data_IF_905448423263
#
_entry.id   IF_905448423263
#
_cell.length_a   1.000
_cell.length_b   1.000
_cell.length_c   1.000
_cell.angle_alpha   90.00
_cell.angle_beta   90.00
_cell.angle_gamma   90.00
#
_symmetry.space_group_name_H-M   'P 1'
#
loop_
_entity.id
_entity.type
_entity.pdbx_description
1 polymer ?
#
# COMPACT_ATOMS: atom_id res chain seq x y z
N UNK A 1 10.68 -45.68 47.07
CA UNK A 1 10.12 -46.55 45.97
C UNK A 1 10.91 -46.38 44.74
N UNK A 2 11.73 -47.48 44.00
CA UNK A 2 11.75 -47.54 42.33
C UNK A 2 11.73 -46.36 41.90
N UNK A 3 12.92 -45.74 41.16
CA UNK A 3 13.54 -46.16 40.28
C UNK A 3 12.80 -46.24 38.63
N UNK A 4 12.78 -46.03 37.50
CA UNK A 4 14.21 -45.76 36.39
C UNK A 4 13.22 -45.11 35.15
N UNK A 5 14.68 -44.66 34.43
CA UNK A 5 14.83 -44.63 32.72
C UNK A 5 13.59 -43.48 31.94
N UNK A 6 14.62 -42.88 31.02
CA UNK A 6 15.60 -43.02 30.09
C UNK A 6 16.20 -41.82 30.04
N UNK A 7 17.77 -42.16 29.09
CA UNK A 7 18.40 -41.28 28.43
C UNK A 7 18.69 -41.82 27.02
N UNK A 8 18.14 -40.89 25.95
CA UNK A 8 19.12 -41.15 24.55
C UNK A 8 19.50 -39.71 24.24
N UNK A 9 21.08 -39.11 23.93
CA UNK A 9 22.02 -39.77 23.53
C UNK A 9 22.18 -38.71 22.56
N UNK A 10 23.14 -37.62 21.96
CA UNK A 10 24.27 -37.64 21.17
C UNK A 10 23.59 -37.21 19.90
N UNK A 11 24.43 -35.70 19.10
CA UNK A 11 24.36 -35.40 17.64
C UNK A 11 25.16 -33.99 17.88
N UNK A 12 26.37 -34.69 17.86
CA UNK A 12 27.25 -34.53 16.66
C UNK A 12 28.14 -32.79 16.76
N UNK A 13 29.15 -32.85 16.97
CA UNK A 13 30.19 -30.85 16.87
C UNK A 13 30.26 -30.93 15.53
N UNK A 14 30.17 -29.93 14.81
CA UNK A 14 30.77 -29.21 13.39
C UNK A 14 31.11 -28.21 14.14
N UNK A 15 32.69 -27.97 13.43
CA UNK A 15 33.82 -27.09 13.93
C UNK A 15 33.87 -26.01 13.45
N UNK A 16 34.41 -25.01 14.09
CA UNK A 16 34.85 -23.55 13.69
C UNK A 16 35.61 -23.76 12.32
N UNK A 17 34.94 -23.03 11.00
CA UNK A 17 35.97 -22.55 10.47
C UNK A 17 36.37 -21.11 10.51
N UNK A 18 37.47 -20.80 11.35
CA UNK A 18 37.92 -19.42 11.58
C UNK A 18 38.50 -18.64 10.27
N UNK A 19 38.20 -18.01 9.22
CA UNK A 19 38.74 -16.69 9.01
C UNK A 19 38.56 -15.29 9.25
N UNK A 20 39.72 -14.58 9.47
CA UNK A 20 39.95 -13.38 10.13
C UNK A 20 40.09 -12.70 9.39
N UNK A 21 38.99 -11.36 9.68
CA UNK A 21 39.51 -10.46 9.46
C UNK A 21 38.78 -8.93 10.31
N UNK A 22 39.41 -7.88 10.81
CA UNK A 22 39.18 -6.79 11.69
C UNK A 22 37.56 -6.10 11.83
N UNK A 23 37.05 -6.30 12.91
CA UNK A 23 36.04 -5.18 13.34
C UNK A 23 35.61 -5.38 14.69
N UNK A 24 36.48 -5.33 15.88
CA UNK A 24 35.51 -4.89 17.30
C UNK A 24 35.23 -3.61 17.14
N UNK A 25 33.97 -2.75 17.35
CA UNK A 25 33.85 -2.85 18.85
C UNK A 25 32.22 -2.92 19.18
N UNK A 26 31.45 -3.90 20.13
CA UNK A 26 31.73 -4.21 21.56
C UNK A 26 30.25 -3.04 21.76
N UNK A 27 29.02 -3.67 22.10
CA UNK A 27 28.80 -3.51 23.43
C UNK A 27 27.29 -4.48 23.63
N UNK A 28 27.33 -5.36 23.81
CA UNK A 28 27.04 -6.38 25.70
C UNK A 28 25.86 -5.78 25.86
N UNK A 29 24.78 -6.88 26.20
CA UNK A 29 24.27 -7.11 27.24
C UNK A 29 22.43 -6.56 27.38
N UNK A 30 21.38 -6.83 27.69
CA UNK A 30 21.19 -7.83 28.71
C UNK A 30 19.49 -8.68 28.93
N UNK A 31 19.60 -9.78 29.07
CA UNK A 31 18.93 -10.42 29.88
C UNK A 31 17.70 -10.04 30.60
N UNK A 32 16.30 -9.94 30.93
CA UNK A 32 15.47 -10.05 31.86
C UNK A 32 13.97 -9.83 31.52
N UNK A 33 13.40 -10.78 31.60
CA UNK A 33 12.68 -11.73 32.37
C UNK A 33 11.54 -10.84 33.08
N UNK A 34 10.43 -11.58 32.94
CA UNK A 34 9.08 -11.47 34.29
C UNK A 34 8.09 -10.43 34.56
N UNK A 35 7.24 -10.76 34.70
CA UNK A 35 6.07 -10.74 35.24
C UNK A 35 5.24 -9.22 35.82
N UNK A 36 3.88 -9.45 35.05
CA UNK A 36 2.61 -9.55 35.93
C UNK A 36 2.58 -7.88 36.73
N UNK A 37 1.25 -7.75 37.18
CA UNK A 37 0.64 -6.91 37.81
C UNK A 37 0.50 -5.17 37.53
N UNK A 38 -0.71 -4.71 38.11
CA UNK A 38 -1.97 -5.27 38.16
C UNK A 38 -3.16 -3.90 38.30
N UNK A 39 -4.36 -3.43 38.61
CA UNK A 39 -5.59 -3.05 38.75
C UNK A 39 -5.20 -1.59 37.97
N UNK A 40 -6.89 -0.73 37.76
CA UNK A 40 -8.21 -1.11 38.18
C UNK A 40 -8.97 0.33 37.65
N UNK A 41 -10.84 -0.37 37.22
CA UNK A 41 -11.35 0.03 37.83
C UNK A 41 -11.92 1.44 37.99
N UNK A 42 -12.97 1.72 37.33
CA UNK A 42 -14.48 2.78 37.62
C UNK A 42 -14.94 3.46 36.51
N UNK A 43 -16.29 3.88 36.34
CA UNK A 43 -17.26 3.29 36.96
C UNK A 43 -18.25 4.56 36.16
N UNK A 44 -19.27 3.56 35.97
CA UNK A 44 -21.24 5.00 36.03
C UNK A 44 -21.33 5.46 34.51
N UNK A 45 -22.33 5.62 34.39
CA UNK A 45 -23.79 5.57 35.00
C UNK A 45 -24.80 5.32 33.61
N UNK A 46 -25.76 4.40 34.10
CA UNK A 46 -27.08 4.58 33.41
C UNK A 46 -28.33 5.59 32.93
N UNK A 47 -28.98 6.03 32.03
CA UNK A 47 -30.20 6.52 32.72
C UNK A 47 -30.98 6.55 31.10
N UNK A 48 -32.03 5.76 31.44
CA UNK A 48 -32.93 5.87 30.27
C UNK A 48 -33.55 7.43 30.23
N UNK A 49 -34.00 7.58 28.86
CA UNK A 49 -35.92 7.90 28.88
C UNK A 49 -36.02 7.79 27.28
N UNK A 50 -37.49 6.90 27.30
CA UNK A 50 -38.11 6.79 26.10
C UNK A 50 -39.20 8.25 26.31
N UNK A 51 -39.16 8.34 25.25
CA UNK A 51 -40.87 9.44 25.09
C UNK A 51 -41.33 8.85 23.41
N UNK A 52 -42.38 8.39 22.89
CA UNK A 52 -43.42 8.07 21.86
C UNK A 52 -43.93 9.54 21.72
N UNK A 53 -43.74 10.03 20.16
CA UNK A 53 -45.82 9.92 19.46
C UNK A 53 -44.89 10.90 18.08
N UNK A 54 -45.49 10.47 17.19
CA UNK A 54 -46.96 11.05 16.05
C UNK A 54 -46.61 12.66 15.64
N UNK A 55 -46.62 12.67 14.54
CA UNK A 55 -47.37 12.88 13.56
C UNK A 55 -46.85 14.12 12.80
N UNK A 56 -46.82 14.44 11.93
CA UNK A 56 -47.89 15.07 10.80
C UNK A 56 -47.22 15.28 9.45
N UNK A 57 -47.57 15.25 8.15
CA UNK A 57 -47.36 14.97 6.75
C UNK A 57 -48.06 16.41 6.94
N UNK A 58 -47.73 17.39 5.90
CA UNK A 58 -48.50 17.97 4.86
C UNK A 58 -47.09 18.09 3.58
N UNK A 59 -47.74 17.84 2.27
CA UNK A 59 -47.67 17.93 1.02
C UNK A 59 -48.13 19.43 0.22
N UNK A 60 -47.77 19.62 -1.01
CA UNK A 60 -46.72 20.55 -1.63
C UNK A 60 -46.87 22.32 -2.09
N UNK A 61 -45.49 22.40 -2.29
CA UNK A 61 -46.18 23.89 -3.08
C UNK A 61 -44.91 24.50 -3.75
N UNK A 62 -45.11 23.91 -4.90
CA UNK A 62 -44.72 25.33 -6.54
C UNK A 62 -43.91 26.52 -6.26
N UNK A 63 -42.98 26.58 -7.55
CA UNK A 63 -42.77 28.06 -8.08
C UNK A 63 -41.43 28.91 -7.72
N UNK A 64 -40.52 28.89 -8.86
CA UNK A 64 -39.92 29.48 -9.37
C UNK A 64 -38.65 30.56 -8.41
N UNK A 65 -36.92 30.56 -9.31
CA UNK A 65 -36.32 31.41 -9.43
C UNK A 65 -35.79 32.51 -8.96
N UNK A 66 -34.12 31.94 -8.68
CA UNK A 66 -33.66 33.18 -8.39
C UNK A 66 -31.75 32.41 -8.73
N UNK A 67 -31.65 33.30 -10.32
CA UNK A 67 -30.34 32.73 -10.16
C UNK A 67 -29.51 33.78 -9.43
N UNK A 68 -28.20 33.09 -9.62
CA UNK A 68 -26.79 33.96 -9.64
C UNK A 68 -25.80 33.38 -9.46
N UNK A 69 -24.67 33.85 -10.05
CA UNK A 69 -23.35 32.92 -10.65
C UNK A 69 -22.64 32.16 -9.70
N UNK A 70 -22.38 31.39 -9.98
CA UNK A 70 -20.55 30.36 -9.40
C UNK A 70 -20.41 29.87 -10.71
N UNK A 71 -18.97 30.68 -10.78
CA UNK A 71 -17.56 30.53 -12.34
C UNK A 71 -17.84 29.56 -12.40
N UNK A 72 -17.69 29.19 -13.92
CA UNK A 72 -17.04 27.90 -14.61
C UNK A 72 -15.91 27.37 -13.50
N UNK A 73 -15.85 26.34 -13.00
CA UNK A 73 -14.08 25.97 -12.79
C UNK A 73 -13.62 25.10 -14.35
N UNK A 74 -13.16 26.75 -14.91
CA UNK A 74 -11.81 26.12 -15.69
C UNK A 74 -10.98 25.37 -14.85
N UNK A 75 -10.87 24.09 -14.72
CA UNK A 75 -10.32 22.74 -14.79
C UNK A 75 -10.04 21.94 -16.13
N UNK A 76 -9.13 22.55 -17.10
CA UNK A 76 -8.74 21.46 -18.01
C UNK A 76 -8.77 19.99 -17.41
N UNK A 77 -9.29 19.05 -17.96
CA UNK A 77 -8.41 18.05 -18.25
C UNK A 77 -8.31 16.95 -17.42
N UNK A 78 -9.49 16.43 -16.41
CA UNK A 78 -9.53 15.35 -16.18
C UNK A 78 -10.15 14.10 -17.05
N UNK A 79 -9.72 13.53 -17.59
CA UNK A 79 -10.27 12.37 -18.49
C UNK A 79 -10.73 11.60 -17.08
N UNK A 80 -12.27 10.84 -17.93
CA UNK A 80 -12.50 9.46 -17.43
C UNK A 80 -11.70 8.34 -17.34
N UNK A 81 -11.05 8.29 -16.41
CA UNK A 81 -9.87 7.38 -16.75
C UNK A 81 -10.18 6.25 -17.37
N UNK A 82 -9.29 6.44 -18.64
CA UNK A 82 -8.74 5.23 -19.43
C UNK A 82 -7.63 4.43 -18.20
N UNK A 83 -8.09 3.41 -17.60
CA UNK A 83 -6.93 2.82 -16.82
C UNK A 83 -6.17 2.48 -18.05
N UNK A 84 -4.64 2.32 -17.67
CA UNK A 84 -3.75 2.29 -19.38
C UNK A 84 -2.95 0.76 -19.17
N UNK A 85 -3.67 -0.27 -19.31
CA UNK A 85 -2.76 -1.98 -19.89
C UNK A 85 -2.01 -1.79 -19.55
N UNK A 86 -0.98 -2.41 -19.05
CA UNK A 86 0.11 -2.44 -19.31
C UNK A 86 0.44 -3.21 -20.26
N UNK A 87 -0.05 -4.30 -20.50
CA UNK A 87 -0.02 -5.16 -21.64
C UNK A 87 -0.82 -4.27 -23.03
N UNK A 88 -1.04 -3.44 -23.08
CA UNK A 88 -1.59 -2.59 -24.71
C UNK A 88 -0.53 -1.36 -24.97
N UNK A 89 0.57 -1.09 -23.80
CA UNK A 89 1.52 0.02 -24.36
C UNK A 89 2.28 -0.54 -25.46
N UNK A 90 2.43 0.48 -26.25
CA UNK A 90 2.92 0.48 -27.55
C UNK A 90 3.77 1.32 -27.89
N UNK A 91 3.62 3.07 -27.52
CA UNK A 91 4.82 4.09 -27.60
C UNK A 91 5.00 4.20 -26.23
N UNK A 92 6.45 5.49 -26.45
CA UNK A 92 6.67 5.76 -25.04
C UNK A 92 5.79 6.78 -24.43
N UNK A 93 4.95 7.41 -25.13
CA UNK A 93 3.76 8.05 -24.20
C UNK A 93 2.90 7.40 -23.43
N UNK A 94 2.69 5.94 -23.92
CA UNK A 94 1.73 5.31 -23.18
C UNK A 94 2.46 4.74 -22.27
N UNK A 95 3.98 4.66 -22.00
CA UNK A 95 4.40 4.13 -20.72
C UNK A 95 4.68 5.26 -20.04
N UNK A 96 5.17 6.62 -20.24
CA UNK A 96 4.97 7.43 -19.23
C UNK A 96 3.84 7.72 -18.75
N UNK A 97 2.50 7.55 -19.12
CA UNK A 97 1.29 7.46 -18.87
C UNK A 97 1.00 6.12 -17.89
N UNK A 98 1.35 5.53 -18.16
CA UNK A 98 1.42 4.14 -17.25
C UNK A 98 2.39 4.11 -16.09
N UNK A 99 3.27 4.84 -16.35
CA UNK A 99 4.35 4.91 -15.16
C UNK A 99 3.56 6.21 -14.04
N UNK A 100 2.93 6.87 -14.55
CA UNK A 100 2.09 8.25 -13.47
C UNK A 100 0.71 7.46 -13.24
N UNK A 101 0.42 6.40 -13.84
CA UNK A 101 -0.77 5.53 -13.22
C UNK A 101 0.09 4.80 -12.19
N UNK A 102 0.75 4.17 -11.83
CA UNK A 102 1.73 3.00 -11.08
C UNK A 102 1.92 4.33 -9.86
N UNK A 103 1.97 5.43 -9.70
CA UNK A 103 1.56 6.67 -8.44
C UNK A 103 0.12 6.33 -8.14
N UNK A 104 -0.58 6.59 -8.57
CA UNK A 104 -2.17 5.99 -8.20
C UNK A 104 -2.96 7.40 -8.43
N UNK A 105 -3.97 7.74 -7.87
CA UNK A 105 -5.10 8.55 -8.15
C UNK A 105 -4.48 9.58 -6.47
N UNK A 106 -4.03 10.27 -5.99
CA UNK A 106 -4.38 11.25 -4.75
C UNK A 106 -5.55 11.85 -4.33
N UNK A 107 -6.35 11.99 -4.85
CA UNK A 107 -7.69 12.03 -4.99
C UNK A 107 -8.75 10.65 -4.14
N UNK A 108 -7.88 9.64 -4.47
CA UNK A 108 -8.62 8.91 -3.74
C UNK A 108 -8.29 8.27 -2.52
N UNK A 109 -7.15 9.59 -1.52
CA UNK A 109 -6.75 9.07 -0.88
C UNK A 109 -5.97 7.88 -0.39
N UNK A 110 -5.57 7.55 0.70
CA UNK A 110 -4.48 6.60 1.00
C UNK A 110 -4.63 5.23 0.12
N UNK A 111 -6.22 5.01 -0.73
CA UNK A 111 -6.15 3.87 -1.41
C UNK A 111 -5.42 4.08 -2.73
N UNK A 112 -5.17 5.34 -3.05
CA UNK A 112 -4.82 5.79 -4.47
C UNK A 112 -5.07 4.55 -5.76
N UNK A 113 -6.23 4.58 -5.69
CA UNK A 113 -7.10 3.26 -6.44
C UNK A 113 -6.75 2.24 -6.94
N UNK A 114 -6.96 0.95 -6.65
CA UNK A 114 -6.54 -0.13 -6.55
C UNK A 114 -6.68 -1.24 -7.88
N UNK A 115 -8.02 -0.52 -8.47
CA UNK A 115 -8.07 -1.80 -9.62
C UNK A 115 -7.25 -1.84 -10.41
N UNK A 116 -5.81 -1.33 -11.44
CA UNK A 116 -5.44 -1.32 -11.74
C UNK A 116 -3.94 -2.62 -11.21
N UNK A 117 -4.20 -2.40 -10.10
CA UNK A 117 -3.12 -3.61 -9.28
C UNK A 117 -3.55 -4.63 -8.19
N UNK A 118 -4.88 -4.71 -8.11
CA UNK A 118 -5.93 -5.26 -7.48
C UNK A 118 -5.20 -7.01 -7.55
N UNK A 119 -5.04 -7.12 -8.91
CA UNK A 119 -5.14 -8.69 -8.97
C UNK A 119 -3.21 -9.15 -7.87
N UNK A 120 -2.16 -8.22 -8.01
CA UNK A 120 -1.05 -8.20 -7.37
C UNK A 120 -1.15 -8.52 -5.85
N UNK A 121 -2.19 -6.99 -5.11
CA UNK A 121 -2.43 -7.00 -3.95
C UNK A 121 -3.00 -7.94 -3.17
N UNK A 122 -4.30 -9.00 -4.14
CA UNK A 122 -4.94 -10.37 -3.73
C UNK A 122 -3.87 -11.29 -3.33
N UNK A 123 -2.99 -11.39 -4.34
CA UNK A 123 -1.93 -12.41 -4.80
C UNK A 123 -1.08 -12.23 -3.68
N UNK A 124 -0.30 -11.49 -3.33
CA UNK A 124 0.93 -10.69 -2.22
C UNK A 124 0.45 -10.53 -0.80
N UNK A 125 -0.44 -9.72 -0.07
CA UNK A 125 -1.42 -9.76 0.44
C UNK A 125 -2.33 -11.04 1.51
N UNK A 126 -2.29 -11.60 0.77
CA UNK A 126 -3.17 -12.83 1.53
C UNK A 126 -4.55 -12.65 2.34
N UNK A 127 -4.73 -10.95 1.66
CA UNK A 127 -6.58 -10.56 2.32
C UNK A 127 -7.11 -10.39 1.04
N UNK A 128 -8.74 -10.04 1.55
CA UNK A 128 -9.55 -9.68 0.46
C UNK A 128 -9.23 -8.34 0.76
N UNK A 129 -10.00 -7.91 -0.53
CA UNK A 129 -10.37 -6.23 -1.36
C UNK A 129 -10.88 -5.84 0.14
N UNK A 130 -11.97 -6.07 0.68
CA UNK A 130 -12.57 -5.40 1.53
C UNK A 130 -12.21 -5.56 2.60
N UNK A 131 -10.96 -6.59 2.97
CA UNK A 131 -10.17 -6.38 4.10
C UNK A 131 -9.13 -5.64 3.91
N UNK A 132 -8.81 -5.18 3.35
CA UNK A 132 -7.73 -3.78 2.70
C UNK A 132 -8.46 -2.44 2.87
N UNK A 133 -9.73 -2.55 2.45
CA UNK A 133 -10.42 -1.32 2.54
C UNK A 133 -10.64 -0.89 3.70
N UNK A 134 -10.86 -2.17 4.79
CA UNK A 134 -11.54 -1.61 6.52
C UNK A 134 -10.30 -1.14 6.67
N UNK A 135 -8.83 -1.93 6.56
CA UNK A 135 -7.65 -1.67 6.94
C UNK A 135 -6.96 -0.05 7.04
N UNK A 136 -7.01 0.48 5.17
CA UNK A 136 -6.93 1.86 4.82
C UNK A 136 -7.92 2.66 5.43
N UNK A 137 -9.11 2.86 5.71
CA UNK A 137 -10.41 3.93 6.04
C UNK A 137 -10.31 3.73 7.41
N UNK A 138 -10.35 2.98 7.61
CA UNK A 138 -10.85 3.00 9.23
C UNK A 138 -9.66 2.88 10.43
N UNK A 139 -8.21 2.46 9.87
CA UNK A 139 -6.92 2.26 10.45
C UNK A 139 -6.08 3.19 10.00
N UNK A 140 -6.57 4.26 9.56
CA UNK A 140 -5.51 5.06 7.99
C UNK A 140 -3.91 4.22 7.87
N UNK A 141 -4.14 3.01 7.63
CA UNK A 141 -2.81 2.18 7.16
C UNK A 141 -2.50 2.44 5.75
N UNK A 142 -1.51 2.60 5.22
CA UNK A 142 -1.22 2.52 3.87
C UNK A 142 -0.77 1.39 3.63
N UNK A 143 -0.49 1.05 2.38
CA UNK A 143 -0.47 -0.66 1.49
C UNK A 143 0.94 -0.90 2.17
N UNK A 144 2.17 -0.49 2.68
CA UNK A 144 3.36 -0.37 3.79
C UNK A 144 2.95 -1.59 4.76
N UNK A 145 2.08 -0.49 5.51
CA UNK A 145 1.51 -0.88 6.52
C UNK A 145 0.94 -2.07 7.10
N UNK A 146 -0.18 -2.14 6.04
CA UNK A 146 -0.79 -3.28 5.93
C UNK A 146 0.22 -4.65 5.55
N UNK A 147 0.71 -4.57 4.83
CA UNK A 147 1.97 -5.56 4.47
C UNK A 147 2.99 -5.93 6.30
N UNK A 148 3.34 -4.63 6.53
CA UNK A 148 3.87 -4.59 7.62
C UNK A 148 3.44 -5.93 8.72
N UNK A 149 2.14 -5.66 8.79
CA UNK A 149 0.71 -6.16 10.05
C UNK A 149 0.92 -7.29 9.46
N UNK A 150 1.22 -7.82 8.45
CA UNK A 150 0.41 -9.33 7.68
C UNK A 150 1.85 -9.80 7.88
N UNK A 151 3.05 -9.51 8.27
CA UNK A 151 4.70 -9.85 8.21
C UNK A 151 4.99 -10.18 6.54
N UNK A 152 4.43 -9.69 5.97
CA UNK A 152 4.88 -9.22 4.15
C UNK A 152 6.38 -8.22 4.27
N UNK A 153 7.16 -8.44 4.01
CA UNK A 153 7.86 -6.71 3.51
C UNK A 153 7.60 -5.88 2.52
N UNK A 154 7.57 -4.64 2.81
CA UNK A 154 6.94 -4.14 1.68
C UNK A 154 7.42 -3.72 0.40
N UNK A 155 9.12 -4.24 0.51
CA UNK A 155 9.53 -4.71 -0.58
C UNK A 155 9.31 -5.27 -1.88
N UNK A 156 8.66 -6.90 -0.76
CA UNK A 156 8.21 -7.84 -1.53
C UNK A 156 6.59 -7.17 -2.58
N UNK A 157 5.78 -6.64 -1.45
CA UNK A 157 5.15 -5.98 -2.51
C UNK A 157 5.37 -4.97 -3.91
N UNK A 158 6.37 -4.33 -3.88
CA UNK A 158 6.86 -3.19 -4.07
C UNK A 158 7.56 -4.28 -5.36
N UNK A 159 8.04 -4.76 -5.11
CA UNK A 159 8.57 -5.87 -6.53
C UNK A 159 7.44 -6.80 -7.11
N UNK A 160 6.70 -7.18 -6.52
CA UNK A 160 4.90 -7.70 -7.42
C UNK A 160 4.99 -6.84 -8.10
N UNK A 161 4.57 -5.64 -7.88
CA UNK A 161 3.96 -4.65 -8.92
C UNK A 161 4.54 -4.38 -10.00
N UNK A 162 5.99 -4.25 -9.77
CA UNK A 162 7.18 -3.48 -10.46
C UNK A 162 6.79 -4.80 -11.65
N UNK A 163 7.40 -6.09 -11.64
CA UNK A 163 7.32 -7.35 -12.08
C UNK A 163 6.11 -7.46 -12.82
N UNK A 164 4.73 -6.74 -12.22
CA UNK A 164 3.49 -7.45 -12.86
C UNK A 164 3.59 -6.05 -14.47
N UNK A 165 4.13 -5.15 -14.42
CA UNK A 165 3.96 -3.81 -15.33
C UNK A 165 5.34 -3.78 -16.23
N UNK A 166 6.53 -4.77 -15.74
CA UNK A 166 7.48 -4.36 -16.63
C UNK A 166 6.98 -4.69 -17.77
N UNK A 167 6.33 -5.95 -18.23
CA UNK A 167 6.23 -6.87 -19.50
C UNK A 167 6.02 -5.46 -20.83
N UNK A 168 5.31 -4.34 -20.40
CA UNK A 168 5.53 -3.07 -20.79
C UNK A 168 6.39 -2.40 -21.59
N UNK A 169 7.48 -2.38 -21.03
CA UNK A 169 9.02 -1.73 -20.66
C UNK A 169 9.33 -2.92 -21.86
N UNK A 170 9.36 -4.36 -21.26
CA UNK A 170 10.34 -4.94 -22.26
C UNK A 170 9.91 -5.21 -23.73
N UNK A 171 8.50 -4.94 -23.99
CA UNK A 171 7.67 -4.95 -25.00
C UNK A 171 8.27 -3.90 -26.40
N UNK A 172 8.43 -2.31 -25.09
CA UNK A 172 8.97 -1.62 -26.08
C UNK A 172 10.47 -1.94 -26.61
N UNK A 173 11.10 -2.65 -25.83
CA UNK A 173 12.68 -2.41 -25.77
C UNK A 173 12.81 -3.56 -27.09
N UNK A 174 12.07 -4.63 -26.97
CA UNK A 174 12.27 -5.77 -28.02
C UNK A 174 11.73 -5.03 -29.27
N UNK A 175 10.83 -3.93 -29.50
CA UNK A 175 10.13 -3.41 -31.00
C UNK A 175 11.25 -2.34 -31.45
N UNK A 176 12.53 -2.20 -30.43
CA UNK A 176 12.98 -0.59 -30.48
C UNK A 176 12.72 0.29 -30.45
N UNK A 177 11.54 0.90 -29.89
CA UNK A 177 10.86 1.82 -29.49
C UNK A 177 11.87 2.53 -28.54
N UNK A 178 12.42 1.73 -27.40
CA UNK A 178 13.50 2.51 -26.51
C UNK A 178 14.58 2.02 -26.80
N UNK A 179 15.61 2.38 -25.84
CA UNK A 179 17.23 1.81 -25.85
C UNK A 179 16.98 0.83 -24.56
N UNK A 180 18.04 0.28 -24.36
CA UNK A 180 18.15 -0.73 -23.60
C UNK A 180 18.51 -0.17 -21.86
N UNK A 181 19.63 1.34 -21.91
CA UNK A 181 19.76 2.44 -21.45
C UNK A 181 18.29 2.93 -20.91
N UNK A 182 17.40 3.29 -21.93
CA UNK A 182 16.41 3.78 -21.56
C UNK A 182 15.39 2.75 -21.09
N UNK A 183 15.26 1.76 -21.08
CA UNK A 183 14.23 0.53 -20.16
C UNK A 183 14.67 0.65 -18.70
N UNK A 184 16.02 0.84 -18.57
CA UNK A 184 16.72 0.67 -17.16
C UNK A 184 16.30 1.49 -16.15
N UNK A 185 16.03 3.28 -17.42
CA UNK A 185 15.81 4.09 -16.80
C UNK A 185 14.12 4.34 -16.41
N UNK A 186 13.14 3.81 -17.09
CA UNK A 186 11.72 3.18 -17.27
C UNK A 186 11.53 2.11 -15.99
N UNK A 187 12.41 1.57 -15.57
CA UNK A 187 11.94 0.75 -14.51
C UNK A 187 12.67 1.02 -13.51
N UNK A 188 13.15 1.83 -13.18
CA UNK A 188 13.64 2.34 -11.91
C UNK A 188 12.53 3.60 -11.29
N UNK A 189 11.79 4.31 -12.42
CA UNK A 189 10.75 5.42 -12.55
C UNK A 189 9.43 4.51 -11.98
N UNK A 190 9.46 3.28 -12.45
CA UNK A 190 8.23 2.66 -12.17
C UNK A 190 8.34 2.02 -10.63
N UNK A 191 9.62 1.56 -10.40
CA UNK A 191 10.26 1.05 -9.02
C UNK A 191 9.90 2.91 -8.09
N UNK A 192 10.17 3.31 -8.30
CA UNK A 192 10.01 5.05 -7.75
C UNK A 192 8.20 5.38 -7.38
N UNK A 193 7.49 4.88 -8.79
CA UNK A 193 6.16 5.07 -8.56
C UNK A 193 5.51 4.21 -7.26
N UNK A 194 5.96 3.24 -7.55
CA UNK A 194 5.07 1.81 -6.92
C UNK A 194 5.70 2.04 -5.39
N UNK A 195 7.06 2.73 -5.25
CA UNK A 195 7.60 2.71 -3.35
C UNK A 195 6.90 4.06 -3.31
N UNK A 196 6.76 5.30 -3.91
CA UNK A 196 5.45 6.33 -3.28
C UNK A 196 4.58 5.67 -3.01
N UNK A 197 3.60 5.14 -3.87
CA UNK A 197 2.32 4.03 -4.06
C UNK A 197 2.09 3.36 -2.56
N UNK A 198 3.15 2.53 -2.23
CA UNK A 198 2.77 1.76 -1.09
C UNK A 198 3.01 2.72 -0.12
N UNK A 199 4.29 3.59 0.10
CA UNK A 199 4.80 3.65 1.49
C UNK A 199 4.00 5.55 1.87
N UNK A 200 2.64 5.87 0.75
CA UNK A 200 2.18 6.93 1.01
C UNK A 200 1.66 7.25 2.44
N UNK A 201 1.27 8.45 2.90
CA UNK A 201 1.08 8.31 4.18
C UNK A 201 -0.57 9.84 4.10
N UNK A 202 -0.73 9.99 2.70
CA UNK A 202 -1.78 11.50 2.97
C UNK A 202 -1.11 12.58 2.50
N UNK A 203 0.37 12.99 2.93
CA UNK A 203 0.55 14.48 3.19
C UNK A 203 1.54 14.73 1.53
N UNK A 204 2.08 13.90 0.69
CA UNK A 204 2.66 14.18 -0.26
C UNK A 204 1.67 14.45 -1.46
N UNK A 205 2.15 15.45 -2.24
CA UNK A 205 1.54 15.63 -3.30
C UNK A 205 2.12 14.60 -4.39
N UNK A 206 0.99 14.15 -5.82
CA UNK A 206 1.99 13.07 -6.35
C UNK A 206 2.77 13.72 -7.47
N UNK A 207 3.99 12.97 -7.62
CA UNK A 207 4.78 13.28 -8.40
C UNK A 207 4.38 13.34 -10.36
N UNK A 208 4.37 14.24 -10.79
CA UNK A 208 4.37 13.86 -12.34
C UNK A 208 5.24 13.75 -12.99
N UNK A 209 5.48 12.43 -13.43
CA UNK A 209 6.33 12.32 -14.44
C UNK A 209 6.44 12.42 -15.78
N UNK A 210 7.28 13.07 -16.76
CA UNK A 210 7.16 13.04 -17.96
C UNK A 210 7.94 12.82 -18.87
N UNK A 211 8.44 11.11 -18.68
CA UNK A 211 9.33 10.54 -19.01
C UNK A 211 11.36 10.77 -18.73
N UNK A 212 12.50 10.12 -19.52
CA UNK A 212 13.51 10.28 -19.40
C UNK A 212 14.06 11.24 -20.31
N UNK A 213 13.00 11.76 -21.30
CA UNK A 213 14.03 12.46 -22.30
C UNK A 213 13.55 13.68 -22.04
N UNK A 214 13.75 13.90 -21.37
CA UNK A 214 13.15 15.51 -21.02
C UNK A 214 14.55 16.60 -22.14
#
# INVERSE_FOLDING_TARGET
>A
MKVRKTLVALGLVAIVSVAAACGADSTESTAAESSATESASSSGTETDTTTSSSGTQPAPEDLSEGGSGGAPIGGEGGAAGTSVDPSSVTTEEQLVALIQEAYGDGGLGLHRGHEPVQDVLDEVLTISHDELHVRMEEQGQNLASVAEDLGIDPQTLIGALVESWSPAIDSLLENGTITADEADAYRAALEEAFTFRVTWDGEEATPTFTGIGG
#
